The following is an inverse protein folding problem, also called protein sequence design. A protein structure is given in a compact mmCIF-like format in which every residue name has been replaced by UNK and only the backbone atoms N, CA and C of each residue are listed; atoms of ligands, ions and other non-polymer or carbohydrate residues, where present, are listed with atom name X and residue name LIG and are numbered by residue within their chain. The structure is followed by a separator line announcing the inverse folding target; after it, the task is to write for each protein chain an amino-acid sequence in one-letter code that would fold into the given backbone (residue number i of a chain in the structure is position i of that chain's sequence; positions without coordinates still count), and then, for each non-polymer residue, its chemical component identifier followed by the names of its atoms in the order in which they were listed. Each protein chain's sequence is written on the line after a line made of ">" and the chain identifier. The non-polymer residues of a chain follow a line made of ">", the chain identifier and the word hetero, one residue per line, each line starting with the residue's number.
data_IF_266875873905
#
_entry.id   IF_266875873905
#
_cell.length_a   1.000
_cell.length_b   1.000
_cell.length_c   1.000
_cell.angle_alpha   90.00
_cell.angle_beta   90.00
_cell.angle_gamma   90.00
#
_symmetry.space_group_name_H-M   'P 1'
#
loop_
_entity.id
_entity.type
_entity.pdbx_description
1 polymer ?
#
# COMPACT_ATOMS: atom_id res chain seq x y z
N UNK A 1 6.28 -20.70 -2.63
CA UNK A 1 4.52 -20.62 -3.27
C UNK A 1 3.99 -19.82 -2.33
N UNK A 2 3.64 -18.63 -1.72
CA UNK A 2 3.08 -17.94 -0.53
C UNK A 2 1.53 -17.64 -0.90
N UNK A 3 0.59 -17.91 -0.21
CA UNK A 3 -1.37 -17.34 -0.78
C UNK A 3 -1.13 -16.11 -0.37
N UNK A 4 -1.71 -15.89 -1.35
CA UNK A 4 -2.68 -14.46 -1.51
C UNK A 4 -4.30 -14.88 -1.11
N UNK A 5 -4.56 -13.82 0.04
CA UNK A 5 -5.90 -13.28 0.18
C UNK A 5 -6.29 -11.72 -0.25
N UNK A 6 -7.61 -11.61 -0.05
CA UNK A 6 -7.99 -10.20 0.08
C UNK A 6 -9.20 -9.88 0.32
N UNK A 7 -9.20 -8.96 1.30
CA UNK A 7 -10.34 -8.29 2.13
C UNK A 7 -10.91 -7.18 1.96
N UNK A 8 -11.63 -6.40 0.87
CA UNK A 8 -11.91 -5.12 1.16
C UNK A 8 -13.78 -4.69 1.41
N UNK A 9 -14.17 -3.83 1.39
CA UNK A 9 -15.25 -3.33 1.44
C UNK A 9 -16.42 -3.73 0.25
N UNK A 10 -15.89 -3.93 -0.93
CA UNK A 10 -16.87 -3.82 -2.01
C UNK A 10 -17.27 -5.58 -2.19
N UNK A 11 -16.86 -6.47 -1.37
CA UNK A 11 -16.55 -7.72 -1.37
C UNK A 11 -17.64 -7.99 -0.78
N UNK A 12 -18.56 -8.92 -1.03
CA UNK A 12 -19.90 -9.54 -0.37
C UNK A 12 -19.69 -10.42 0.71
N UNK A 13 -20.88 -9.93 2.21
CA UNK A 13 -20.20 -10.45 3.47
C UNK A 13 -20.33 -11.95 3.43
N UNK A 14 -20.53 -12.60 2.55
CA UNK A 14 -20.67 -14.31 2.61
C UNK A 14 -18.57 -14.54 2.46
N UNK A 15 -18.20 -13.61 0.78
CA UNK A 15 -16.72 -13.90 0.85
C UNK A 15 -15.77 -13.58 1.48
N UNK A 16 -16.37 -12.40 2.69
CA UNK A 16 -15.34 -11.87 3.59
C UNK A 16 -15.35 -12.79 4.50
N UNK A 17 -15.99 -13.28 4.88
CA UNK A 17 -16.23 -14.20 6.37
C UNK A 17 -15.38 -15.10 5.55
N UNK A 18 -15.65 -15.54 4.55
CA UNK A 18 -14.73 -17.38 3.79
C UNK A 18 -13.06 -16.82 3.90
N UNK A 19 -13.19 -15.66 3.16
CA UNK A 19 -11.46 -15.38 3.28
C UNK A 19 -11.01 -15.50 4.65
N UNK A 20 -11.43 -14.24 5.62
CA UNK A 20 -11.16 -14.18 6.75
C UNK A 20 -10.69 -15.83 7.39
N UNK A 21 -11.55 -16.92 7.73
CA UNK A 21 -11.97 -18.04 8.01
C UNK A 21 -10.46 -18.58 7.01
N UNK A 22 -10.69 -18.60 6.29
CA UNK A 22 -9.32 -19.10 5.49
C UNK A 22 -7.86 -18.90 5.91
N UNK A 23 -7.43 -17.43 5.85
CA UNK A 23 -6.68 -16.57 6.42
C UNK A 23 -6.40 -17.07 7.98
N UNK A 24 -7.11 -17.29 8.57
CA UNK A 24 -6.78 -16.89 9.99
C UNK A 24 -6.44 -18.80 10.28
N UNK A 25 -6.91 -19.37 9.32
CA UNK A 25 -6.34 -21.38 9.45
C UNK A 25 -5.16 -21.48 9.00
N UNK A 26 -4.48 -19.99 8.26
CA UNK A 26 -3.39 -20.93 7.18
C UNK A 26 -2.29 -20.45 8.38
N UNK A 27 -0.81 -21.64 8.05
CA UNK A 27 0.22 -21.07 8.65
C UNK A 27 0.64 -20.32 8.41
N UNK A 28 0.40 -19.66 6.85
CA UNK A 28 1.48 -18.74 6.32
C UNK A 28 0.56 -18.19 5.01
N UNK A 29 0.43 -16.93 4.95
CA UNK A 29 0.36 -16.10 4.00
C UNK A 29 0.19 -14.62 3.82
N UNK A 30 0.05 -14.12 2.88
CA UNK A 30 -0.33 -12.47 2.94
C UNK A 30 -1.71 -12.17 2.87
N UNK A 31 -2.50 -11.54 3.66
CA UNK A 31 -3.87 -10.76 3.88
C UNK A 31 -3.83 -9.44 3.09
N UNK A 32 -3.82 -8.88 1.62
CA UNK A 32 -4.22 -7.44 1.38
C UNK A 32 -5.85 -7.15 1.59
N UNK A 33 -5.25 -5.67 2.38
CA UNK A 33 -6.51 -5.13 2.76
C UNK A 33 -6.63 -4.00 3.10
N UNK A 34 -7.90 -3.39 2.69
CA UNK A 34 -8.18 -1.87 3.27
C UNK A 34 -8.64 -1.71 4.56
N UNK A 35 -9.22 -0.49 5.09
CA UNK A 35 -8.65 -0.17 6.46
C UNK A 35 -10.67 -1.37 6.96
N UNK A 36 -11.31 -1.59 5.38
CA UNK A 36 -12.70 -2.81 6.57
C UNK A 36 -11.60 -3.72 7.43
N UNK A 37 -10.06 -4.11 7.41
CA UNK A 37 -9.52 -5.25 8.40
C UNK A 37 -8.95 -4.33 9.47
N UNK A 38 -9.09 -3.07 9.63
CA UNK A 38 -8.40 -2.55 10.72
C UNK A 38 -9.37 -2.51 11.70
N UNK A 39 -10.45 -2.50 11.87
CA UNK A 39 -12.07 -2.85 12.99
C UNK A 39 -12.17 -3.83 13.53
N UNK A 40 -12.86 -4.26 14.43
CA UNK A 40 -13.40 -5.57 14.68
C UNK A 40 -12.79 -6.69 14.50
N UNK A 41 -11.92 -6.96 13.38
CA UNK A 41 -11.12 -8.16 13.25
C UNK A 41 -10.24 -9.05 13.93
N UNK A 42 -10.19 -9.68 14.56
CA UNK A 42 -9.18 -10.51 15.68
C UNK A 42 -8.59 -11.65 14.77
N UNK A 43 -7.03 -10.86 14.23
CA UNK A 43 -6.46 -11.35 13.47
C UNK A 43 -5.53 -12.37 14.30
N UNK A 44 -5.17 -13.93 14.11
CA UNK A 44 -4.45 -14.40 15.11
C UNK A 44 -3.00 -14.48 14.52
N UNK A 45 -1.59 -13.62 15.65
CA UNK A 45 -0.28 -14.05 15.25
C UNK A 45 -0.09 -13.87 13.80
N UNK A 46 -0.33 -12.51 13.78
CA UNK A 46 0.21 -11.66 12.43
C UNK A 46 1.86 -11.30 12.68
N UNK A 47 2.32 -11.89 11.54
CA UNK A 47 4.10 -11.44 12.30
C UNK A 47 4.52 -10.19 11.98
N UNK A 48 3.72 -9.68 10.77
CA UNK A 48 4.28 -7.96 10.12
C UNK A 48 2.68 -7.47 9.59
N UNK A 49 3.30 -6.24 9.35
CA UNK A 49 1.81 -5.02 9.28
C UNK A 49 2.81 -4.36 8.29
N UNK A 50 2.16 -4.61 7.08
CA UNK A 50 2.90 -3.35 6.06
C UNK A 50 1.76 -2.28 5.37
N UNK A 51 1.98 -1.42 5.35
CA UNK A 51 0.89 -0.41 4.99
C UNK A 51 1.95 0.32 4.00
N UNK A 52 0.90 0.48 2.85
CA UNK A 52 1.47 0.78 1.41
C UNK A 52 1.24 2.28 1.33
N UNK A 53 0.04 2.10 2.11
CA UNK A 53 -0.08 4.07 1.93
C UNK A 53 -0.24 4.67 3.45
N UNK A 54 0.18 5.82 4.00
CA UNK A 54 -0.04 6.28 5.12
C UNK A 54 -2.01 6.35 5.10
N UNK A 55 -2.01 6.20 6.66
CA UNK A 55 -3.61 6.16 6.85
C UNK A 55 -4.33 7.68 6.71
N UNK A 56 -5.66 7.41 6.41
CA UNK A 56 -6.41 9.38 6.02
C UNK A 56 -6.31 9.43 7.49
N UNK A 57 -6.25 8.91 8.52
CA UNK A 57 -6.27 9.04 10.10
C UNK A 57 -5.54 9.01 10.97
N UNK A 58 -4.37 9.14 11.92
CA UNK A 58 -3.59 8.74 13.03
C UNK A 58 -4.06 7.68 13.64
N UNK A 59 -5.54 7.78 14.26
CA UNK A 59 -5.98 6.72 15.03
C UNK A 59 -6.13 5.23 13.77
N UNK A 60 -6.31 5.68 12.86
CA UNK A 60 -6.16 4.12 11.95
C UNK A 60 -4.52 3.52 12.26
N UNK A 61 -3.58 4.14 11.71
CA UNK A 61 -2.18 3.84 12.18
C UNK A 61 -2.36 3.12 13.35
N UNK A 62 -2.81 3.29 14.06
CA UNK A 62 -2.72 2.56 15.31
C UNK A 62 -3.62 1.60 15.62
N UNK A 63 -4.60 1.18 14.99
CA UNK A 63 -5.47 0.19 14.77
C UNK A 63 -4.78 -0.96 13.89
N UNK A 64 -4.21 -0.42 12.59
CA UNK A 64 -3.46 -1.26 11.73
C UNK A 64 -2.22 -1.70 12.37
N UNK A 65 -1.46 -1.39 13.12
CA UNK A 65 -0.50 -2.32 13.55
C UNK A 65 -0.52 -3.06 14.91
N UNK A 66 -1.65 -2.03 16.02
CA UNK A 66 -2.25 -3.39 16.47
C UNK A 66 -2.88 -4.51 16.40
N UNK A 67 -2.74 -5.00 15.06
CA UNK A 67 -3.02 -6.12 14.43
C UNK A 67 -1.92 -7.26 14.70
N UNK A 68 -0.46 -6.61 15.07
CA UNK A 68 0.69 -7.34 15.47
C UNK A 68 0.59 -7.58 16.98
N UNK A 69 2.08 -8.09 17.42
CA UNK A 69 2.54 -7.97 18.53
C UNK A 69 1.41 -8.30 19.59
N UNK A 70 0.29 -9.26 19.69
CA UNK A 70 -0.83 -9.43 20.38
C UNK A 70 -0.33 -11.02 21.25
N UNK A 71 -0.80 -10.75 22.57
CA UNK A 71 -0.06 -11.61 23.38
C UNK A 71 0.78 -12.03 23.57
N UNK A 72 1.88 -10.89 23.76
CA UNK A 72 3.00 -11.52 24.07
C UNK A 72 4.21 -11.89 23.22
N UNK A 73 3.62 -11.50 21.85
CA UNK A 73 4.49 -12.19 20.74
C UNK A 73 5.20 -10.57 20.22
N UNK A 74 6.35 -10.85 19.19
CA UNK A 74 6.97 -9.29 18.84
C UNK A 74 6.15 -9.47 17.40
N UNK A 75 6.24 -8.47 16.83
CA UNK A 75 5.71 -8.01 15.35
C UNK A 75 6.30 -6.88 14.89
N UNK A 76 6.60 -6.68 13.66
CA UNK A 76 6.79 -5.50 12.56
C UNK A 76 5.64 -4.99 12.14
N UNK A 77 5.89 -3.14 12.24
CA UNK A 77 5.29 -2.72 11.29
C UNK A 77 5.63 -1.86 10.55
N UNK A 78 5.87 -1.89 8.97
CA UNK A 78 6.52 -1.30 7.80
C UNK A 78 5.69 -0.08 7.10
N UNK A 79 5.61 1.30 7.48
CA UNK A 79 4.69 2.09 6.68
C UNK A 79 5.57 2.73 5.20
N UNK A 80 4.92 2.79 3.96
CA UNK A 80 5.41 3.31 3.46
C UNK A 80 4.93 4.81 3.30
N UNK A 81 5.85 5.55 2.50
CA UNK A 81 6.19 6.95 2.70
C UNK A 81 7.05 7.40 1.39
N UNK A 82 5.86 8.46 0.94
CA UNK A 82 6.63 9.60 -0.36
C UNK A 82 7.67 10.31 0.39
N UNK A 83 8.87 10.50 -0.36
CA UNK A 83 9.69 12.02 0.04
C UNK A 83 8.90 13.15 0.41
N UNK A 84 7.49 13.72 -0.08
CA UNK A 84 6.85 14.12 0.24
C UNK A 84 5.65 14.33 1.73
N UNK A 85 6.17 13.18 2.09
CA UNK A 85 5.08 12.66 3.28
C UNK A 85 6.26 12.84 4.34
N UNK A 86 7.45 12.62 4.19
CA UNK A 86 8.31 13.00 5.35
C UNK A 86 8.14 13.51 6.77
N UNK A 87 7.64 14.40 6.79
CA UNK A 87 6.87 15.40 8.07
C UNK A 87 5.69 14.48 8.88
N UNK A 88 5.14 13.69 7.95
CA UNK A 88 4.51 12.63 8.88
C UNK A 88 5.14 11.27 10.03
N UNK A 89 6.62 11.51 9.73
CA UNK A 89 7.27 10.70 10.98
C UNK A 89 7.27 11.44 12.15
N UNK A 90 7.58 12.66 12.03
CA UNK A 90 7.21 13.80 13.27
C UNK A 90 5.35 13.62 14.02
N UNK A 91 4.52 13.84 12.87
CA UNK A 91 3.23 13.06 13.42
C UNK A 91 3.05 12.17 14.23
N UNK A 92 3.92 11.16 14.29
CA UNK A 92 4.34 9.99 14.40
C UNK A 92 4.34 9.61 15.85
N UNK A 93 5.48 10.54 15.65
CA UNK A 93 6.48 10.70 17.21
C UNK A 93 5.95 11.69 17.93
N UNK A 94 5.07 12.64 17.64
CA UNK A 94 3.97 13.21 18.55
C UNK A 94 3.20 12.21 19.07
N UNK A 95 2.79 11.04 18.92
CA UNK A 95 1.93 10.35 19.14
C UNK A 95 2.47 9.25 19.94
N UNK A 96 3.76 9.94 20.49
CA UNK A 96 4.84 8.46 21.05
C UNK A 96 5.38 7.13 20.72
N UNK A 97 4.99 7.07 19.23
CA UNK A 97 5.74 6.01 18.47
C UNK A 97 7.16 6.14 18.05
N UNK A 98 7.76 5.53 18.54
CA UNK A 98 9.38 5.58 18.05
C UNK A 98 9.84 4.76 16.41
N UNK A 99 10.17 5.48 15.70
CA UNK A 99 9.94 5.07 14.19
C UNK A 99 11.30 5.14 13.48
N UNK A 100 11.94 3.69 13.12
CA UNK A 100 13.08 3.54 12.23
C UNK A 100 12.96 3.92 11.10
N UNK A 101 13.86 4.87 10.65
CA UNK A 101 14.12 5.20 9.01
C UNK A 101 14.81 4.06 8.14
N UNK A 102 14.35 3.68 7.33
CA UNK A 102 14.77 2.02 6.69
C UNK A 102 15.21 3.10 4.96
N UNK A 103 16.01 2.98 4.74
CA UNK A 103 16.35 3.67 2.93
C UNK A 103 15.62 2.64 2.30
N UNK A 104 15.07 3.08 1.09
CA UNK A 104 14.27 2.18 0.23
C UNK A 104 15.67 1.15 -0.95
N UNK A 105 16.72 1.97 -1.01
CA UNK A 105 17.82 1.11 -1.43
C UNK A 105 18.58 0.00 -0.24
N UNK A 106 18.12 0.34 0.95
CA UNK A 106 18.52 -1.37 1.97
C UNK A 106 17.45 -2.13 1.44
N UNK A 107 16.60 -1.97 1.28
CA UNK A 107 15.09 -2.77 0.80
C UNK A 107 15.65 -3.25 -0.53
N UNK A 108 15.69 -2.54 -1.81
CA UNK A 108 15.81 -3.42 -2.92
C UNK A 108 16.98 -3.87 -3.14
N UNK A 109 18.11 -3.48 -2.24
CA UNK A 109 19.56 -3.96 -2.33
C UNK A 109 19.31 -5.77 -1.94
N UNK A 110 18.68 -5.86 -1.25
CA UNK A 110 17.79 -7.37 -0.88
C UNK A 110 17.53 -8.24 -1.82
N UNK A 111 16.91 -7.51 -2.91
CA UNK A 111 15.97 -8.13 -3.83
C UNK A 111 16.94 -8.50 -4.81
N UNK A 112 18.42 -7.67 -5.25
CA UNK A 112 19.29 -8.42 -5.80
C UNK A 112 20.16 -9.79 -5.71
N UNK A 113 19.92 -10.54 -6.13
CA UNK A 113 20.53 -11.59 -5.54
C UNK A 113 22.41 -11.72 -5.39
N UNK A 114 22.78 -10.41 -5.85
CA UNK A 114 24.17 -10.03 -5.95
C UNK A 114 24.74 -8.68 -6.03
N UNK A 115 25.32 -8.33 -4.51
CA UNK A 115 26.00 -7.13 -4.32
C UNK A 115 26.61 -5.78 -5.07
N UNK A 116 25.79 -5.58 -5.78
CA UNK A 116 26.29 -4.06 -6.05
C UNK A 116 24.93 -3.10 -5.99
N UNK A 117 25.42 -2.19 -5.48
CA UNK A 117 24.55 -0.58 -5.64
C UNK A 117 24.30 -0.05 -6.51
N UNK A 118 24.77 -0.82 -8.35
CA UNK A 118 23.69 -0.17 -9.39
C UNK A 118 22.84 -1.01 -9.66
N UNK A 119 22.73 -2.31 -9.37
CA UNK A 119 21.63 -3.75 -9.53
C UNK A 119 20.56 -3.19 -9.33
N UNK A 120 19.89 -2.62 -8.31
CA UNK A 120 19.02 -2.17 -7.86
C UNK A 120 17.79 -1.19 -8.86
N UNK A 121 18.59 -0.39 -9.57
CA UNK A 121 17.70 0.12 -10.29
C UNK A 121 17.38 -0.66 -11.52
N UNK A 122 18.47 -0.72 -11.92
CA UNK A 122 17.97 -2.39 -13.35
C UNK A 122 16.69 -2.67 -13.14
N UNK A 123 16.80 -3.60 -11.69
CA UNK A 123 16.30 -4.92 -11.17
C UNK A 123 14.49 -3.83 -11.26
N UNK A 124 14.32 -2.51 -10.39
CA UNK A 124 13.41 -1.95 -10.17
C UNK A 124 12.80 -1.11 -12.18
N UNK A 125 13.77 -0.98 -12.72
CA UNK A 125 13.18 -0.43 -13.86
C UNK A 125 12.69 -2.24 -15.27
N UNK A 126 13.42 -3.32 -14.44
CA UNK A 126 12.42 -4.25 -15.20
C UNK A 126 11.68 -4.49 -14.72
N UNK A 127 11.35 -4.42 -13.72
CA UNK A 127 9.94 -4.88 -13.34
C UNK A 127 8.88 -4.22 -13.27
N UNK A 128 9.38 -2.63 -13.31
CA UNK A 128 8.21 -1.28 -13.97
C UNK A 128 7.96 -1.38 -15.38
N UNK A 129 8.75 -2.13 -16.17
CA UNK A 129 8.31 -2.45 -17.50
C UNK A 129 7.95 -3.50 -17.76
N UNK A 130 7.88 -4.38 -16.90
CA UNK A 130 6.77 -5.85 -16.83
C UNK A 130 5.05 -5.15 -16.21
N UNK A 131 5.15 -4.80 -15.17
CA UNK A 131 4.21 -4.26 -15.46
C UNK A 131 3.48 -2.99 -16.35
N UNK A 132 4.19 -2.38 -16.57
CA UNK A 132 3.58 -1.38 -17.66
C UNK A 132 3.52 -2.18 -19.32
N UNK A 133 3.80 -3.24 -19.51
CA UNK A 133 3.36 -4.10 -20.69
C UNK A 133 2.43 -5.10 -20.28
N UNK A 134 2.07 -5.37 -19.14
CA UNK A 134 1.01 -6.14 -18.44
C UNK A 134 -0.13 -5.32 -19.01
N UNK A 135 0.02 -4.30 -18.25
CA UNK A 135 -1.18 -3.28 -18.29
C UNK A 135 -1.65 -2.72 -19.60
N UNK A 136 -0.22 -2.51 -20.34
CA UNK A 136 -0.45 -2.19 -21.81
C UNK A 136 -1.40 -2.98 -22.51
N UNK A 137 -1.32 -4.74 -22.76
CA UNK A 137 -1.55 -5.84 -23.52
C UNK A 137 -2.73 -6.64 -22.86
N UNK A 138 -3.58 -5.76 -21.53
CA UNK A 138 -4.47 -6.95 -21.28
C UNK A 138 -5.75 -5.51 -20.64
N UNK A 139 -6.82 -5.64 -21.72
CA UNK A 139 -6.95 -4.96 -21.91
C UNK A 139 -8.49 -4.10 -20.28
N UNK A 140 -8.45 -5.76 -19.36
CA UNK A 140 -8.93 -5.93 -18.15
C UNK A 140 -7.78 -4.97 -17.06
N UNK A 141 -7.00 -5.39 -17.16
CA UNK A 141 -5.19 -4.42 -16.48
C UNK A 141 -5.51 -3.30 -16.97
N UNK A 142 -5.57 -2.95 -17.66
CA UNK A 142 -5.75 -1.68 -18.50
C UNK A 142 -6.56 -1.11 -17.32
N UNK A 143 -7.99 -1.40 -17.08
CA UNK A 143 -9.15 -0.98 -16.92
C UNK A 143 -9.24 -0.64 -15.50
N UNK A 144 -8.51 -2.20 -14.39
CA UNK A 144 -8.39 -1.89 -13.30
C UNK A 144 -7.40 -1.19 -13.03
N UNK A 145 -5.83 -0.85 -13.66
CA UNK A 145 -5.01 0.20 -13.43
C UNK A 145 -5.43 1.71 -13.34
N UNK A 146 -6.51 1.84 -14.44
CA UNK A 146 -7.31 3.37 -14.15
C UNK A 146 -8.53 3.49 -12.75
N UNK A 147 -8.48 2.85 -12.73
CA UNK A 147 -10.06 2.15 -11.44
C UNK A 147 -8.81 2.62 -10.46
N UNK A 148 -7.77 1.75 -10.13
CA UNK A 148 -6.78 2.11 -8.91
C UNK A 148 -6.11 3.35 -8.95
N UNK A 149 -5.69 3.42 -9.85
CA UNK A 149 -5.30 5.21 -10.03
C UNK A 149 -6.33 6.25 -9.50
N UNK A 150 -7.66 6.01 -10.36
CA UNK A 150 -8.67 7.11 -9.63
C UNK A 150 -8.92 6.85 -8.17
N UNK A 151 -9.10 5.74 -7.94
CA UNK A 151 -9.40 5.07 -6.32
C UNK A 151 -8.84 6.22 -5.38
N UNK A 152 -6.93 5.57 -5.63
CA UNK A 152 -6.08 5.95 -4.89
C UNK A 152 -5.73 7.49 -4.56
N UNK A 153 -6.19 8.53 -6.02
CA UNK A 153 -6.16 10.30 -6.11
C UNK A 153 -7.50 10.63 -5.38
N UNK A 154 -8.67 9.84 -4.91
CA UNK A 154 -9.48 10.15 -4.31
C UNK A 154 -9.56 9.53 -2.77
N UNK A 155 -8.96 8.54 -2.39
CA UNK A 155 -8.56 8.07 -1.32
C UNK A 155 -7.68 9.38 -0.40
N UNK A 156 -6.79 9.55 -1.34
CA UNK A 156 -5.65 10.51 -0.99
C UNK A 156 -6.28 11.64 -0.77
N UNK A 157 -7.17 12.15 -1.63
CA UNK A 157 -7.98 13.32 -0.90
C UNK A 157 -8.86 13.29 0.51
N UNK A 158 -9.08 12.51 0.72
CA UNK A 158 -9.53 12.56 1.92
C UNK A 158 -9.02 12.35 3.31
N UNK A 159 -7.61 12.71 3.27
CA UNK A 159 -6.47 12.63 4.42
C UNK A 159 -7.27 13.83 5.86
N UNK A 160 -6.87 13.72 7.02
CA UNK A 160 -7.83 14.59 8.15
C UNK A 160 -7.67 16.15 7.87
N UNK A 161 -8.33 16.93 7.74
CA UNK A 161 -7.68 18.44 7.53
C UNK A 161 -6.57 19.00 8.60
N UNK A 162 -6.36 18.48 9.54
CA UNK A 162 -5.01 18.54 10.81
C UNK A 162 -3.69 17.81 9.43
N UNK A 163 -3.71 16.83 8.66
CA UNK A 163 -2.30 16.55 8.27
C UNK A 163 -2.65 17.39 6.44
N UNK A 164 -3.33 17.63 5.99
CA UNK A 164 -3.36 17.85 4.98
C UNK A 164 -2.08 19.35 4.74
N UNK A 165 -1.48 19.89 5.45
CA UNK A 165 -0.19 20.16 5.09
C UNK A 165 0.82 19.38 4.68
N UNK A 166 0.90 17.94 5.01
CA UNK A 166 1.60 17.09 4.43
C UNK A 166 0.86 16.13 3.53
N UNK A 167 -0.34 15.59 3.29
CA UNK A 167 -1.39 14.90 2.31
C UNK A 167 -2.06 15.56 1.78
N UNK A 168 -1.34 16.43 0.67
CA UNK A 168 -2.53 17.46 0.03
C UNK A 168 -2.29 16.89 -1.56
N UNK A 169 -3.29 16.56 -2.10
CA UNK A 169 -3.35 16.46 -3.71
C UNK A 169 -2.19 16.64 -4.37
N UNK A 170 -2.31 18.30 -4.18
CA UNK A 170 -0.95 19.10 -4.93
C UNK A 170 0.09 18.55 -4.72
N UNK A 171 0.56 18.27 -3.35
CA UNK A 171 2.11 17.38 -3.26
C UNK A 171 2.44 16.01 -4.16
N UNK A 172 1.48 15.65 -4.36
CA UNK A 172 1.39 14.28 -5.15
C UNK A 172 1.56 14.72 -6.90
N UNK A 173 2.84 14.29 -7.12
CA UNK A 173 3.30 13.89 -8.70
C UNK A 173 2.61 13.50 -9.18
N UNK A 174 1.11 13.93 -9.95
CA UNK A 174 0.21 12.54 -10.68
C UNK A 174 0.76 11.69 -11.71
N UNK A 175 1.89 12.31 -12.31
CA UNK A 175 3.01 11.71 -13.64
C UNK A 175 3.21 10.14 -13.14
N UNK A 176 4.07 10.32 -12.11
CA UNK A 176 4.78 9.65 -11.50
C UNK A 176 3.89 8.46 -10.66
N UNK A 177 2.83 8.96 -10.25
CA UNK A 177 1.75 8.03 -9.48
C UNK A 177 0.93 7.26 -10.51
N UNK A 178 0.54 7.98 -11.96
CA UNK A 178 -0.18 7.29 -12.80
C UNK A 178 0.69 6.08 -13.22
N UNK A 179 2.12 6.56 -13.50
CA UNK A 179 3.59 5.60 -13.73
C UNK A 179 3.52 4.44 -12.52
N UNK A 180 3.36 4.49 -11.50
CA UNK A 180 3.42 4.01 -10.37
C UNK A 180 2.05 2.43 -10.48
N UNK A 181 1.20 2.73 -11.15
CA UNK A 181 -0.04 1.87 -11.48
C UNK A 181 0.34 1.55 -13.58
N UNK A 182 1.34 1.70 -13.60
CA UNK A 182 1.98 0.82 -15.00
C UNK A 182 0.95 2.00 -16.13
N UNK A 183 -0.07 3.11 -16.29
CA UNK A 183 -0.19 3.75 -16.88
C UNK A 183 0.49 4.56 -17.80
N UNK A 184 0.24 4.85 -18.86
CA UNK A 184 1.47 5.42 -19.71
C UNK A 184 0.15 7.17 -20.41
N UNK A 185 -0.73 7.03 -20.34
CA UNK A 185 -1.54 8.33 -19.91
C UNK A 185 -1.00 9.23 -19.52
N UNK A 186 -0.82 10.64 -20.06
CA UNK A 186 -0.91 11.60 -18.91
C UNK A 186 -2.18 11.73 -18.21
N UNK A 187 -2.08 11.96 -17.03
CA UNK A 187 -3.15 12.03 -15.59
C UNK A 187 -4.70 12.80 -16.13
N UNK A 188 -4.63 13.95 -16.80
CA UNK A 188 -5.74 14.19 -17.61
C UNK A 188 -6.49 13.32 -18.22
N UNK A 189 -6.07 12.66 -19.16
CA UNK A 189 -6.75 11.31 -19.92
C UNK A 189 -7.31 10.46 -19.15
N UNK A 190 -6.53 9.86 -18.25
CA UNK A 190 -6.75 9.08 -17.24
C UNK A 190 -8.36 8.84 -16.87
N UNK A 191 -8.85 10.30 -16.06
CA UNK A 191 -10.03 10.89 -15.70
C UNK A 191 -10.93 10.73 -16.63
N UNK A 192 -10.61 11.29 -17.68
CA UNK A 192 -11.91 11.53 -19.15
C UNK A 192 -11.99 10.01 -19.83
N UNK A 193 -11.54 9.23 -19.94
CA UNK A 193 -11.40 7.63 -20.36
C UNK A 193 -12.87 6.76 -19.99
N UNK A 194 -13.87 7.22 -18.44
CA UNK A 194 -14.92 6.59 -17.52
C UNK A 194 -16.04 7.33 -18.16
N UNK A 195 -15.78 8.43 -19.17
CA UNK A 195 -17.11 9.36 -19.53
C UNK A 195 -17.81 8.48 -20.60
N UNK A 196 -17.30 7.77 -21.50
CA UNK A 196 -18.26 6.89 -22.77
C UNK A 196 -18.67 6.26 -22.63
#
# INVERSE_FOLDING_TARGET
>A
NTPLYRLHGNMPQTDRQRVYTEFCAASQGVLVCTDVAARGLHLPGVDQIVQYDAPCDIRDYAHRVGRTARLGKEGDALLFLLPSEMAYVDVLKGQGMQTILVAMEDILGRLCGSGRRNDFEQAATQLQLQFERWVLHQTEAARLAREAFTAHVRAYATHAASEKHIFHVKFLHLGHLAKSFGLREAPGQVSTSQKK
#
